data_IF_270615654747
#
_entry.id   IF_270615654747
#
_cell.length_a   1.000
_cell.length_b   1.000
_cell.length_c   1.000
_cell.angle_alpha   90.00
_cell.angle_beta   90.00
_cell.angle_gamma   90.00
#
_symmetry.space_group_name_H-M   'P 1'
#
loop_
_entity.id
_entity.type
_entity.pdbx_description
1 polymer ?
#
# COMPACT_ATOMS: atom_id res chain seq x y z
N UNK A 1 13.28 -9.79 -9.86
CA UNK A 1 13.21 -10.04 -11.12
C UNK A 1 13.10 -8.13 -11.15
N UNK A 2 13.52 -7.85 -12.67
CA UNK A 2 12.60 -6.64 -13.53
C UNK A 2 11.54 -7.66 -13.87
N UNK A 3 10.56 -6.84 -13.89
CA UNK A 3 9.43 -7.43 -14.88
C UNK A 3 9.59 -6.71 -16.25
N UNK A 4 9.48 -7.61 -17.42
CA UNK A 4 10.20 -7.18 -18.57
C UNK A 4 8.69 -6.51 -19.65
N UNK A 5 7.54 -6.95 -18.93
CA UNK A 5 6.31 -6.63 -19.51
C UNK A 5 6.13 -4.75 -18.94
N UNK A 6 6.26 -4.22 -19.73
CA UNK A 6 5.59 -2.52 -19.49
C UNK A 6 3.72 -2.62 -18.88
N UNK A 7 3.64 -2.31 -17.45
CA UNK A 7 2.13 -2.45 -16.81
C UNK A 7 1.83 -1.29 -17.15
N UNK A 8 0.18 -1.40 -17.33
CA UNK A 8 -0.54 -0.14 -17.14
C UNK A 8 -0.65 0.52 -15.65
N UNK A 9 -0.36 1.48 -15.70
CA UNK A 9 -1.61 2.53 -14.36
C UNK A 9 -2.27 3.59 -15.09
N UNK A 10 -2.94 3.46 -13.26
CA UNK A 10 -4.71 4.69 -14.10
C UNK A 10 -3.75 5.80 -15.05
N UNK A 11 -2.64 6.44 -14.88
CA UNK A 11 -2.67 7.67 -15.96
C UNK A 11 -1.91 6.97 -17.09
N UNK A 12 -1.38 5.90 -16.93
CA UNK A 12 -0.08 5.87 -18.15
C UNK A 12 -0.26 4.52 -19.08
N UNK A 13 -0.83 5.04 -19.98
CA UNK A 13 -0.86 3.36 -21.02
C UNK A 13 0.56 2.56 -21.04
N UNK A 14 0.53 1.22 -21.73
CA UNK A 14 1.49 0.67 -21.76
C UNK A 14 2.34 1.36 -22.86
N UNK A 15 1.56 1.59 -23.95
CA UNK A 15 2.93 2.55 -24.66
C UNK A 15 3.36 3.61 -24.56
N UNK A 16 2.80 4.09 -23.37
CA UNK A 16 3.48 5.58 -22.48
C UNK A 16 4.29 5.29 -21.61
N UNK A 17 4.38 4.55 -21.13
CA UNK A 17 5.52 3.62 -20.04
C UNK A 17 6.79 3.45 -20.39
N UNK A 18 7.81 4.07 -19.64
CA UNK A 18 9.18 3.67 -20.25
C UNK A 18 9.46 2.90 -19.58
N UNK A 19 9.16 2.12 -18.41
CA UNK A 19 10.10 1.05 -17.67
C UNK A 19 8.79 1.08 -16.34
N UNK A 20 8.69 -0.32 -16.04
CA UNK A 20 7.74 -0.33 -14.84
C UNK A 20 8.45 -1.63 -13.95
N UNK A 21 8.23 -1.09 -12.49
CA UNK A 21 9.40 -2.21 -11.29
C UNK A 21 7.44 -2.94 -10.78
N UNK A 22 7.50 -4.09 -10.90
CA UNK A 22 6.69 -4.70 -10.21
C UNK A 22 7.32 -5.76 -9.20
N UNK A 23 6.42 -5.97 -8.15
CA UNK A 23 6.62 -6.82 -6.55
C UNK A 23 5.51 -7.53 -6.56
N UNK A 24 5.04 -8.44 -5.59
CA UNK A 24 4.27 -9.01 -5.28
C UNK A 24 4.09 -9.86 -3.64
N UNK A 25 3.71 -9.96 -2.69
CA UNK A 25 3.88 -10.67 -2.09
C UNK A 25 2.33 -10.85 -1.24
N UNK A 26 2.52 -12.39 -0.91
CA UNK A 26 1.15 -13.35 -0.37
C UNK A 26 1.16 -12.66 1.03
N UNK A 27 -0.23 -12.10 1.70
CA UNK A 27 -0.21 -11.94 2.78
C UNK A 27 -1.24 -12.99 3.49
N UNK A 28 -1.08 -13.40 5.04
CA UNK A 28 -2.22 -14.12 5.11
C UNK A 28 -3.20 -13.52 6.37
N UNK A 29 -4.16 -12.87 5.69
CA UNK A 29 -5.01 -11.64 6.56
C UNK A 29 -6.36 -11.38 5.18
N UNK A 30 -7.24 -10.73 5.61
CA UNK A 30 -8.64 -10.53 5.25
C UNK A 30 -8.02 -9.13 4.13
N UNK A 31 -8.36 -9.30 2.60
CA UNK A 31 -7.74 -7.99 2.05
C UNK A 31 -8.25 -6.91 2.20
N UNK A 32 -9.29 -6.49 2.92
CA UNK A 32 -9.61 -4.66 3.45
C UNK A 32 -9.00 -4.44 5.07
N UNK A 33 -8.19 -5.71 5.61
CA UNK A 33 -7.63 -5.34 6.81
C UNK A 33 -6.26 -4.95 6.00
N UNK A 34 -5.65 -5.37 4.86
CA UNK A 34 -4.49 -5.20 4.51
C UNK A 34 -4.74 -3.53 3.89
N UNK A 35 -5.53 -3.54 2.90
CA UNK A 35 -5.87 -2.35 2.29
C UNK A 35 -6.38 -0.72 3.59
N UNK A 36 -6.80 -1.15 4.42
CA UNK A 36 -6.87 -0.23 5.54
C UNK A 36 -5.67 0.10 6.08
N UNK A 37 -4.59 -0.98 6.48
CA UNK A 37 -2.94 -0.77 6.67
C UNK A 37 -2.30 0.05 5.52
N UNK A 38 -2.76 -0.29 4.33
CA UNK A 38 -1.80 0.62 3.75
C UNK A 38 -2.64 2.05 3.09
N UNK A 39 -3.65 1.61 3.53
CA UNK A 39 -4.52 3.75 3.31
C UNK A 39 -3.79 4.59 5.07
N UNK A 40 -3.01 3.59 5.83
CA UNK A 40 -2.75 4.53 7.33
C UNK A 40 -1.03 4.88 7.07
N UNK A 41 -1.48 5.73 6.96
CA UNK A 41 0.13 6.92 6.42
C UNK A 41 0.84 6.92 7.55
N UNK A 42 0.08 6.86 8.92
CA UNK A 42 0.73 6.75 9.94
C UNK A 42 1.62 5.48 10.67
N UNK A 43 1.22 4.65 10.18
CA UNK A 43 1.60 3.21 10.72
C UNK A 43 2.64 2.83 9.74
N UNK A 44 2.92 3.52 8.80
CA UNK A 44 3.81 3.27 6.94
C UNK A 44 4.75 2.72 7.88
N UNK A 45 5.80 3.10 8.75
CA UNK A 45 6.93 3.21 9.33
C UNK A 45 7.19 1.82 9.87
N UNK A 46 5.86 1.07 9.80
CA UNK A 46 6.02 -0.52 11.08
C UNK A 46 6.32 -1.22 10.02
N UNK A 47 5.75 -1.04 9.24
CA UNK A 47 5.39 -2.18 7.97
C UNK A 47 6.45 -1.95 6.51
N UNK A 48 7.09 -0.75 6.83
CA UNK A 48 8.26 -0.58 5.58
C UNK A 48 9.20 0.60 6.05
N UNK A 49 10.13 0.13 6.35
CA UNK A 49 11.49 0.45 6.58
C UNK A 49 12.10 1.61 5.84
N UNK A 50 11.54 1.43 4.45
CA UNK A 50 12.02 2.65 3.38
C UNK A 50 11.36 3.47 3.62
N UNK A 51 10.33 3.84 3.81
CA UNK A 51 9.32 4.89 3.75
C UNK A 51 8.74 5.00 4.90
N UNK A 52 9.75 5.44 6.21
CA UNK A 52 9.15 5.71 7.26
C UNK A 52 8.16 7.00 7.66
N UNK A 53 7.92 7.83 6.49
CA UNK A 53 7.03 8.76 6.86
C UNK A 53 5.67 8.99 5.85
N UNK A 54 4.89 9.26 5.89
CA UNK A 54 4.01 9.98 4.82
C UNK A 54 3.38 10.77 5.24
N UNK A 55 3.63 12.51 5.02
CA UNK A 55 3.06 13.52 5.61
C UNK A 55 1.75 13.94 4.52
N UNK A 56 0.67 14.41 5.19
CA UNK A 56 -0.51 15.27 4.07
C UNK A 56 -0.35 16.54 4.96
N UNK A 57 -0.64 17.71 4.07
CA UNK A 57 -0.86 18.91 4.21
C UNK A 57 -1.43 19.30 5.37
N UNK A 58 -2.69 18.35 5.39
CA UNK A 58 -3.58 18.96 6.45
C UNK A 58 -3.69 17.93 7.62
N UNK A 59 -2.27 17.48 8.00
CA UNK A 59 -1.97 16.47 9.47
C UNK A 59 -2.79 15.59 9.51
N UNK A 60 -4.24 15.12 8.60
CA UNK A 60 -5.26 13.88 8.81
C UNK A 60 -4.48 12.78 7.94
N UNK A 61 -5.23 11.77 8.17
CA UNK A 61 -5.20 10.52 7.40
C UNK A 61 -6.07 10.18 6.54
N UNK A 62 -6.78 11.19 6.40
CA UNK A 62 -7.99 10.89 5.51
C UNK A 62 -7.66 11.45 3.79
N UNK A 63 -7.30 10.38 3.07
CA UNK A 63 -6.70 9.88 1.98
C UNK A 63 -7.90 10.56 1.02
N UNK A 64 -8.03 11.28 0.34
CA UNK A 64 -8.40 11.88 -0.58
C UNK A 64 -7.87 12.12 -2.18
N UNK A 65 -8.55 11.75 -3.11
CA UNK A 65 -8.21 11.86 -4.71
C UNK A 65 -7.86 13.62 -4.88
N UNK A 66 -6.63 13.75 -5.47
CA UNK A 66 -6.10 14.85 -5.85
C UNK A 66 -5.63 15.57 -4.41
N UNK A 67 -5.58 14.67 -3.29
CA UNK A 67 -4.82 14.76 -2.16
C UNK A 67 -3.41 15.01 -2.07
N UNK A 68 -2.79 16.27 -1.68
CA UNK A 68 -1.44 16.27 -1.72
C UNK A 68 -0.11 15.87 -0.09
N UNK A 69 0.49 14.91 -0.86
CA UNK A 69 1.57 14.50 -0.15
C UNK A 69 2.84 14.50 -0.02
N UNK A 70 3.78 14.29 0.88
CA UNK A 70 5.14 14.40 0.81
C UNK A 70 5.47 12.99 1.53
N UNK A 71 6.07 11.91 0.37
CA UNK A 71 6.63 11.03 1.14
C UNK A 71 8.06 10.49 1.75
N UNK A 72 8.04 10.26 2.69
CA UNK A 72 9.64 10.43 3.36
C UNK A 72 10.09 9.17 2.97
N UNK A 73 11.39 9.28 2.61
CA UNK A 73 11.91 8.00 1.81
C UNK A 73 13.34 7.96 2.39
N UNK A 74 14.15 6.68 2.95
CA UNK A 74 15.61 6.40 2.78
C UNK A 74 15.71 5.64 1.65
N UNK A 75 16.72 6.23 0.52
CA UNK A 75 17.38 4.71 -0.84
C UNK A 75 18.14 4.04 0.15
N UNK A 76 18.67 3.85 1.01
CA UNK A 76 19.57 3.35 1.81
C UNK A 76 18.97 3.09 3.32
N UNK A 77 18.69 2.09 4.23
CA UNK A 77 18.49 1.84 5.55
C UNK A 77 19.28 2.51 6.33
N UNK A 78 20.54 3.22 6.26
CA UNK A 78 21.40 4.33 6.61
C UNK A 78 21.54 5.59 6.14
N UNK A 79 20.57 5.51 5.39
CA UNK A 79 21.02 6.88 4.13
C UNK A 79 19.72 8.10 4.75
N UNK A 80 20.28 9.05 4.47
CA UNK A 80 19.73 10.37 4.47
C UNK A 80 18.25 10.49 4.09
N UNK A 81 17.60 10.73 4.86
CA UNK A 81 16.06 10.95 4.27
C UNK A 81 15.71 11.94 2.92
N UNK A 82 15.16 11.37 2.10
CA UNK A 82 14.66 12.41 1.10
C UNK A 82 13.03 12.35 1.08
N UNK A 83 12.65 13.57 0.53
CA UNK A 83 11.58 14.31 0.14
C UNK A 83 11.11 13.80 -1.31
N UNK A 84 9.72 12.81 -1.59
CA UNK A 84 9.15 13.03 -2.66
C UNK A 84 7.88 13.80 -2.43
N UNK A 85 7.40 15.09 -3.26
CA UNK A 85 6.29 15.22 -3.04
C UNK A 85 5.37 14.31 -4.62
N UNK A 86 3.94 14.08 -3.59
CA UNK A 86 3.16 13.44 -4.40
C UNK A 86 1.57 13.71 -4.14
N UNK A 87 0.83 13.33 -5.43
CA UNK A 87 -0.26 13.76 -5.29
C UNK A 87 -1.33 11.65 -5.40
N UNK A 88 -2.50 12.00 -4.39
CA UNK A 88 -2.97 10.41 -4.93
C UNK A 88 -3.79 10.73 -6.20
N UNK A 89 -3.79 9.65 -7.06
CA UNK A 89 -4.14 10.37 -8.48
C UNK A 89 -5.61 9.53 -8.61
N UNK A 90 -5.46 8.20 -7.51
CA UNK A 90 -7.08 7.43 -7.53
C UNK A 90 -6.91 6.50 -6.71
N UNK A 91 -8.09 6.37 -6.22
CA UNK A 91 -8.51 4.99 -5.05
C UNK A 91 -9.81 4.02 -5.98
N UNK A 92 -9.31 3.22 -6.56
CA UNK A 92 -10.40 2.56 -7.41
C UNK A 92 -10.78 1.40 -6.52
N UNK A 93 -12.28 0.77 -6.59
CA UNK A 93 -12.76 -0.23 -6.21
C UNK A 93 -12.60 -0.17 -4.46
N UNK A 94 -12.12 0.13 -4.00
CA UNK A 94 -11.37 0.16 -2.52
C UNK A 94 -10.87 -0.72 -2.17
N UNK A 95 -9.75 -1.32 -3.24
CA UNK A 95 -8.37 -1.97 -2.88
C UNK A 95 -7.22 -2.04 -3.41
N UNK A 96 -7.63 -0.61 -4.72
CA UNK A 96 -6.46 0.18 -5.01
C UNK A 96 -5.78 1.39 -4.81
N UNK A 97 -5.17 1.95 -5.14
CA UNK A 97 -4.48 3.48 -4.25
C UNK A 97 -2.98 3.20 -5.74
N UNK A 98 -3.54 5.05 -5.95
CA UNK A 98 -2.52 5.20 -6.76
C UNK A 98 -2.08 6.74 -6.48
N UNK A 99 -0.48 6.79 -6.39
CA UNK A 99 0.47 7.74 -6.23
C UNK A 99 1.14 8.16 -7.12
N UNK A 100 0.76 9.37 -7.50
CA UNK A 100 1.35 10.42 -8.82
C UNK A 100 2.29 11.25 -8.28
N UNK A 101 3.69 10.91 -7.98
CA UNK A 101 5.06 12.11 -8.34
C UNK A 101 5.03 13.45 -8.89
N UNK A 102 4.68 14.43 -8.33
CA UNK A 102 4.67 15.47 -8.91
C UNK A 102 6.09 16.38 -9.15
N UNK A 103 6.70 15.78 -9.89
CA UNK A 103 8.42 16.01 -10.44
C UNK A 103 8.05 17.67 -10.28
N UNK A 104 9.24 18.29 -9.38
CA UNK A 104 10.00 19.70 -9.17
C UNK A 104 10.52 19.96 -11.03
N UNK A 105 9.67 20.97 -11.23
CA UNK A 105 10.94 21.47 -12.58
C UNK A 105 10.48 20.82 -14.19
N UNK A 106 9.77 19.71 -13.73
CA UNK A 106 8.84 19.18 -15.15
C UNK A 106 7.65 19.09 -14.78
N UNK A 107 7.20 19.89 -16.31
CA UNK A 107 6.13 19.11 -16.54
C UNK A 107 5.49 18.52 -16.57
N UNK A 108 4.04 18.05 -15.48
CA UNK A 108 3.38 16.36 -16.14
C UNK A 108 3.72 15.77 -17.01
N UNK A 109 3.22 16.25 -18.39
CA UNK A 109 3.18 15.68 -19.52
C UNK A 109 4.60 15.50 -19.49
N UNK A 110 6.21 15.70 -19.32
CA UNK A 110 7.13 15.10 -19.90
C UNK A 110 7.44 14.03 -18.91
N UNK A 111 7.26 13.89 -17.83
CA UNK A 111 6.98 12.80 -17.05
C UNK A 111 6.45 12.76 -15.57
N UNK A 112 5.46 11.79 -15.67
CA UNK A 112 4.45 11.10 -14.97
C UNK A 112 5.25 9.69 -14.13
N UNK A 113 5.41 9.98 -12.63
CA UNK A 113 5.64 8.71 -12.02
C UNK A 113 4.41 8.29 -11.37
N UNK A 114 4.25 7.34 -11.28
CA UNK A 114 3.01 6.18 -10.55
C UNK A 114 3.57 5.13 -9.56
N UNK A 115 3.16 5.21 -8.31
CA UNK A 115 3.38 4.10 -7.88
C UNK A 115 1.73 3.78 -7.40
N UNK A 116 1.58 1.90 -7.68
CA UNK A 116 0.61 1.68 -7.74
C UNK A 116 0.15 0.47 -6.98
N UNK A 117 -0.40 0.53 -5.53
CA UNK A 117 -0.88 -0.98 -4.63
C UNK A 117 -2.09 -1.06 -4.89
N UNK A 118 -2.34 -2.54 -4.99
CA UNK A 118 -3.29 -3.25 -5.32
C UNK A 118 -3.59 -4.33 -4.19
N UNK A 119 -4.60 -4.47 -3.90
CA UNK A 119 -4.75 -5.69 -3.06
C UNK A 119 -5.81 -6.56 -3.05
N UNK A 120 -5.30 -8.03 -3.53
CA UNK A 120 -6.02 -8.63 -4.31
C UNK A 120 -6.69 -9.99 -3.20
N UNK A 121 -7.83 -10.64 -3.31
CA UNK A 121 -8.37 -11.53 -2.30
C UNK A 121 -8.05 -12.96 -2.81
N UNK A 122 -7.04 -13.56 -2.08
CA UNK A 122 -6.68 -15.06 -2.89
C UNK A 122 -7.38 -16.04 -2.20
N UNK A 123 -8.07 -16.14 -0.68
CA UNK A 123 -8.73 -16.76 0.16
C UNK A 123 -10.53 -16.25 0.44
N UNK A 124 -11.28 -16.87 -0.30
CA UNK A 124 -12.48 -16.27 0.02
C UNK A 124 -12.99 -15.20 1.54
N UNK A 125 -13.70 -14.80 1.91
CA UNK A 125 -14.33 -13.79 3.20
C UNK A 125 -14.82 -15.33 4.12
N UNK A 126 -15.37 -16.70 3.19
CA UNK A 126 -15.72 -17.60 4.08
C UNK A 126 -14.81 -18.42 4.66
N UNK A 127 -13.55 -19.04 3.95
CA UNK A 127 -12.69 -19.49 4.64
C UNK A 127 -12.00 -18.46 6.18
N UNK A 128 -11.82 -17.37 5.52
CA UNK A 128 -11.13 -16.72 6.91
C UNK A 128 -12.35 -16.77 7.99
N UNK A 129 -13.63 -16.45 7.72
CA UNK A 129 -15.04 -16.98 9.01
C UNK A 129 -14.93 -18.28 9.36
N UNK A 130 -14.39 -18.85 8.49
CA UNK A 130 -14.05 -20.63 9.34
C UNK A 130 -12.61 -20.89 10.34
N UNK A 131 -11.56 -20.08 9.71
CA UNK A 131 -10.20 -19.91 10.35
C UNK A 131 -10.45 -18.94 11.99
N UNK A 132 -11.55 -18.12 11.64
CA UNK A 132 -11.36 -17.23 13.19
C UNK A 132 -12.75 -17.89 13.92
N UNK A 133 -13.76 -19.15 13.46
CA UNK A 133 -14.40 -19.55 14.21
C UNK A 133 -13.34 -20.79 14.85
N UNK A 134 -12.56 -21.40 13.88
CA UNK A 134 -12.00 -22.18 14.54
C UNK A 134 -11.08 -21.92 15.55
N UNK A 135 -10.21 -20.88 15.57
CA UNK A 135 -8.98 -20.03 16.60
C UNK A 135 -9.97 -19.92 17.94
N UNK A 136 -11.29 -19.43 17.62
CA UNK A 136 -12.26 -19.42 18.97
C UNK A 136 -12.33 -20.49 19.80
N UNK A 137 -12.95 -21.58 18.93
CA UNK A 137 -13.20 -22.56 18.99
C UNK A 137 -11.85 -23.64 20.41
N UNK A 138 -10.74 -23.50 19.72
CA UNK A 138 -9.47 -24.04 20.44
C UNK A 138 -8.94 -23.00 21.16
N UNK A 139 -9.31 -21.74 21.61
CA UNK A 139 -9.24 -20.73 22.56
C UNK A 139 -10.19 -21.72 24.33
N UNK A 140 -11.55 -21.95 23.16
CA UNK A 140 -12.37 -22.21 24.46
C UNK A 140 -12.02 -23.81 25.06
N UNK A 141 -11.14 -24.53 23.83
CA UNK A 141 -10.81 -25.87 24.74
C UNK A 141 -10.05 -25.62 25.70
N UNK A 142 -9.04 -24.78 25.45
CA UNK A 142 -7.67 -24.82 26.59
C UNK A 142 -8.42 -24.07 27.71
N UNK A 143 -9.35 -23.42 27.66
CA UNK A 143 -9.95 -22.32 29.30
C UNK A 143 -10.29 -23.69 30.17
N UNK A 144 -10.48 -24.83 29.91
CA UNK A 144 -11.02 -26.45 30.84
C UNK A 144 -10.23 -26.73 31.73
N UNK A 145 -8.59 -26.37 31.51
CA UNK A 145 -7.44 -26.87 32.09
C UNK A 145 -6.91 -26.34 33.29
N UNK A 146 -7.97 -25.17 33.95
CA UNK A 146 -7.26 -24.56 35.19
C UNK A 146 -8.28 -25.05 36.61
N UNK A 147 -8.07 -26.11 36.96
CA UNK A 147 -9.01 -26.98 38.10
C UNK A 147 -8.54 -28.19 38.43
N UNK A 148 -7.16 -28.47 38.80
CA UNK A 148 -7.37 -30.16 38.80
C UNK A 148 -6.05 -29.90 39.98
#
# INVERSE_FOLDING_TARGET
>A
MAYTEVLATPLNSKEQAVFTFHGEATIKAPAQKIYAALRDFRSCSKWNAYMPEVNTLSGSNNIVVDGLITLQYRPEPTGSLRAAPCKIAGIVENLKICWQGCSSGLPTWICVMEKVHEVTTIWSEEFWAMCHKLSAMSQRSNGWYEGV
#
